data_IF_724084038880
#
_entry.id   IF_724084038880
#
_cell.length_a   1.000
_cell.length_b   1.000
_cell.length_c   1.000
_cell.angle_alpha   90.00
_cell.angle_beta   90.00
_cell.angle_gamma   90.00
#
_symmetry.space_group_name_H-M   'P 1'
#
loop_
_entity.id
_entity.type
_entity.pdbx_description
1 polymer ?
#
# COMPACT_ATOMS: atom_id res chain seq x y z
N UNK A 1 -11.90 -6.10 -20.15
CA UNK A 1 -12.70 -5.47 -19.30
C UNK A 1 -11.78 -4.39 -18.00
N UNK A 2 -11.61 -3.25 -17.82
CA UNK A 2 -11.09 -1.96 -17.01
C UNK A 2 -11.26 -2.72 -15.39
N UNK A 3 -10.52 -2.73 -14.54
CA UNK A 3 -10.44 -2.56 -13.25
C UNK A 3 -9.62 -1.27 -12.87
N UNK A 4 -10.23 -0.61 -11.55
CA UNK A 4 -9.81 0.22 -10.60
C UNK A 4 -9.41 -0.44 -9.16
N UNK A 5 -8.39 -0.10 -8.66
CA UNK A 5 -7.65 -0.44 -7.16
C UNK A 5 -7.30 0.55 -6.76
N UNK A 6 -8.31 0.93 -5.71
CA UNK A 6 -8.31 2.11 -4.84
C UNK A 6 -7.77 1.37 -3.74
N UNK A 7 -6.44 1.76 -3.09
CA UNK A 7 -5.91 1.22 -2.18
C UNK A 7 -5.35 2.57 -0.87
N UNK A 8 -5.37 2.37 0.22
CA UNK A 8 -5.54 3.51 0.99
C UNK A 8 -3.86 3.11 1.58
N UNK A 9 -2.68 3.92 2.24
CA UNK A 9 -1.72 3.97 2.37
C UNK A 9 -1.78 3.05 3.82
N UNK A 10 -1.04 2.40 4.05
CA UNK A 10 -0.73 1.41 5.18
C UNK A 10 -0.59 2.94 6.44
N UNK A 11 -0.31 1.96 7.60
CA UNK A 11 -0.86 3.16 8.97
C UNK A 11 0.57 4.00 8.77
N UNK A 12 0.11 4.83 9.23
CA UNK A 12 1.06 6.00 9.37
C UNK A 12 1.43 6.39 10.79
N UNK A 13 2.98 6.85 11.15
CA UNK A 13 3.23 7.05 12.62
C UNK A 13 2.51 8.01 13.25
N UNK A 14 1.41 7.57 14.11
CA UNK A 14 1.16 8.22 15.02
C UNK A 14 1.34 8.65 16.25
N UNK A 15 1.70 10.52 16.13
CA UNK A 15 2.22 11.13 17.09
C UNK A 15 4.21 11.00 17.18
N UNK A 16 4.16 10.95 15.89
CA UNK A 16 5.80 11.06 15.52
C UNK A 16 5.69 12.06 15.31
N UNK A 17 7.21 13.12 15.18
CA UNK A 17 7.85 13.85 15.39
C UNK A 17 7.77 14.79 13.69
N UNK A 18 7.53 12.93 12.61
CA UNK A 18 7.38 13.41 11.16
C UNK A 18 6.01 12.28 11.34
N UNK A 19 4.94 12.99 10.93
CA UNK A 19 3.27 12.31 10.95
C UNK A 19 3.09 11.88 9.49
N UNK A 20 3.99 12.09 8.49
CA UNK A 20 3.68 11.68 7.32
C UNK A 20 4.54 10.64 6.58
N UNK A 21 5.55 10.00 7.53
CA UNK A 21 5.65 8.47 7.39
C UNK A 21 4.97 7.54 7.73
N UNK A 22 5.16 6.31 6.83
CA UNK A 22 4.49 5.35 7.70
C UNK A 22 4.88 4.57 8.57
N UNK A 23 4.49 3.85 9.61
CA UNK A 23 4.66 3.55 10.96
C UNK A 23 5.21 1.96 10.31
N UNK A 24 6.35 1.20 11.37
CA UNK A 24 6.61 0.00 11.07
C UNK A 24 5.49 -1.08 10.69
N UNK A 25 4.06 -0.75 11.18
CA UNK A 25 3.42 -1.55 10.79
C UNK A 25 2.64 -1.17 9.40
N UNK A 26 2.82 -0.17 8.64
CA UNK A 26 2.59 0.30 7.59
C UNK A 26 3.08 -0.20 6.35
N UNK A 27 4.28 -0.10 7.13
CA UNK A 27 5.45 -0.52 6.07
C UNK A 27 5.35 -2.37 5.56
N UNK A 28 5.22 -2.99 7.14
CA UNK A 28 4.70 -4.32 6.37
C UNK A 28 3.09 -4.38 6.05
N UNK A 29 2.12 -3.65 6.06
CA UNK A 29 0.93 -3.85 5.13
C UNK A 29 1.28 -3.75 4.18
N UNK A 30 2.00 -2.72 3.88
CA UNK A 30 2.77 -2.24 1.90
C UNK A 30 3.20 -3.32 1.37
N UNK A 31 3.88 -4.43 2.71
CA UNK A 31 4.73 -5.54 1.85
C UNK A 31 3.85 -6.86 1.74
N UNK A 32 2.48 -6.91 2.42
CA UNK A 32 1.90 -7.66 2.56
C UNK A 32 0.89 -7.49 1.81
N UNK A 33 0.42 -6.51 0.95
CA UNK A 33 -0.67 -5.94 -0.40
C UNK A 33 0.19 -6.50 -1.11
N UNK A 34 1.03 -5.83 -1.28
CA UNK A 34 1.94 -6.53 -2.55
C UNK A 34 2.36 -7.43 -3.21
N UNK A 35 2.54 -8.49 -2.02
CA UNK A 35 2.49 -9.69 -2.05
C UNK A 35 1.58 -10.97 -2.23
N UNK A 36 0.11 -10.11 -1.43
CA UNK A 36 -1.11 -10.51 -2.50
C UNK A 36 -1.76 -10.15 -3.45
N UNK A 37 -1.39 -9.17 -3.89
CA UNK A 37 -1.48 -8.62 -5.29
C UNK A 37 -0.57 -9.32 -5.93
N UNK A 38 0.38 -9.73 -5.76
CA UNK A 38 1.23 -10.26 -6.95
C UNK A 38 0.52 -11.88 -7.01
N UNK A 39 0.61 -12.43 -5.48
CA UNK A 39 -0.29 -13.90 -5.93
C UNK A 39 -1.96 -13.86 -6.34
N UNK A 40 -2.03 -13.21 -6.64
CA UNK A 40 -3.29 -12.94 -7.58
C UNK A 40 -3.18 -12.97 -8.90
N UNK A 41 -1.86 -12.64 -9.15
CA UNK A 41 -1.51 -12.70 -10.61
C UNK A 41 -2.22 -11.29 -11.30
N UNK A 42 -2.32 -10.45 -10.80
CA UNK A 42 -2.75 -9.03 -11.35
C UNK A 42 -1.16 -7.83 -11.67
N UNK A 43 -1.44 -7.64 -12.78
CA UNK A 43 -0.48 -6.82 -13.49
C UNK A 43 -1.23 -5.57 -13.41
N UNK A 44 -0.57 -4.01 -13.46
CA UNK A 44 -1.01 -3.14 -13.20
C UNK A 44 -0.34 -2.12 -14.39
N UNK A 45 -1.60 -1.63 -15.58
CA UNK A 45 -0.59 -0.95 -16.85
C UNK A 45 -0.50 0.72 -16.24
N UNK A 46 -1.20 1.09 -15.16
CA UNK A 46 -0.67 2.60 -14.44
C UNK A 46 -0.82 2.25 -13.18
N UNK A 47 -0.20 2.92 -12.44
CA UNK A 47 -0.08 3.39 -10.78
C UNK A 47 0.20 4.67 -10.39
N UNK A 48 -0.48 5.29 -9.99
CA UNK A 48 -0.72 6.87 -9.17
C UNK A 48 -0.78 6.82 -7.57
N UNK A 49 0.33 7.05 -6.76
CA UNK A 49 0.72 7.75 -5.71
C UNK A 49 0.88 8.93 -4.89
#
# INVERSE_FOLDING_TARGET
MGSIYLIRHGQASFGADDYDVLSPVGIRQSRVLGAHLAGLGLSFDRCVS
#
